data_IF_154305983804
#
_entry.id   IF_154305983804
#
_cell.length_a   1.000
_cell.length_b   1.000
_cell.length_c   1.000
_cell.angle_alpha   90.00
_cell.angle_beta   90.00
_cell.angle_gamma   90.00
#
_symmetry.space_group_name_H-M   'P 1'
#
loop_
_entity.id
_entity.type
_entity.pdbx_description
1 polymer ?
#
# COMPACT_ATOMS: atom_id res chain seq x y z
N UNK A 1 -10.52 -60.74 43.93
CA UNK A 1 -11.54 -60.32 42.54
C UNK A 1 -11.39 -58.66 42.54
N UNK A 2 -10.43 -58.36 41.74
CA UNK A 2 -10.59 -57.00 41.29
C UNK A 2 -11.24 -56.27 40.53
N UNK A 3 -12.30 -55.11 40.39
CA UNK A 3 -13.07 -54.81 39.56
C UNK A 3 -12.44 -53.69 38.94
N UNK A 4 -11.91 -53.90 37.82
CA UNK A 4 -11.56 -52.91 37.11
C UNK A 4 -12.31 -51.27 36.66
N UNK A 5 -12.41 -50.16 37.11
CA UNK A 5 -12.86 -48.95 36.61
C UNK A 5 -12.43 -48.53 35.30
N UNK A 6 -13.12 -48.56 34.12
CA UNK A 6 -12.77 -47.78 33.33
C UNK A 6 -12.93 -46.24 33.33
N UNK A 7 -11.99 -45.84 33.25
CA UNK A 7 -12.30 -44.14 33.39
C UNK A 7 -11.92 -43.65 31.80
N UNK A 8 -13.51 -43.44 31.34
CA UNK A 8 -13.11 -42.64 30.47
C UNK A 8 -13.03 -41.08 30.51
N UNK A 9 -11.98 -40.47 29.90
CA UNK A 9 -11.66 -39.48 29.68
C UNK A 9 -11.84 -39.06 28.86
N UNK A 10 -13.06 -37.92 28.69
CA UNK A 10 -13.53 -37.32 27.49
C UNK A 10 -13.09 -36.01 27.00
N UNK A 11 -11.92 -35.94 26.34
CA UNK A 11 -11.27 -34.75 25.64
C UNK A 11 -12.05 -33.58 25.24
N UNK A 12 -12.59 -33.22 26.05
CA UNK A 12 -13.70 -31.92 25.30
C UNK A 12 -12.23 -30.74 25.05
N UNK A 13 -11.56 -30.98 24.17
CA UNK A 13 -11.23 -29.17 23.16
C UNK A 13 -12.21 -28.32 22.83
N UNK A 14 -12.13 -27.40 23.57
CA UNK A 14 -13.21 -26.23 23.11
C UNK A 14 -12.78 -26.18 21.40
N UNK A 15 -13.37 -26.44 21.11
CA UNK A 15 -13.64 -25.70 19.15
C UNK A 15 -14.48 -24.57 19.45
N UNK A 16 -13.69 -23.40 19.95
CA UNK A 16 -13.32 -22.27 19.66
C UNK A 16 -12.05 -22.19 18.44
N UNK A 17 -12.44 -22.55 17.29
CA UNK A 17 -11.59 -21.79 16.16
C UNK A 17 -12.20 -20.82 15.94
N UNK A 18 -11.93 -19.57 16.05
CA UNK A 18 -12.56 -17.99 16.30
C UNK A 18 -11.97 -18.33 14.54
N UNK A 19 -13.26 -18.58 13.56
CA UNK A 19 -13.15 -18.27 12.04
C UNK A 19 -13.06 -16.29 12.78
N UNK A 20 -11.61 -15.70 12.85
CA UNK A 20 -11.96 -14.30 12.31
C UNK A 20 -12.08 -13.91 10.90
N UNK A 21 -12.94 -12.97 10.62
CA UNK A 21 -13.74 -12.96 9.06
C UNK A 21 -12.09 -12.55 8.42
N UNK A 22 -11.78 -13.19 7.53
CA UNK A 22 -10.07 -13.31 6.70
C UNK A 22 -10.81 -12.62 5.68
N UNK A 23 -11.94 -12.18 5.47
CA UNK A 23 -12.37 -11.25 4.91
C UNK A 23 -11.85 -9.88 4.76
N UNK A 24 -12.16 -8.67 6.10
CA UNK A 24 -11.45 -8.04 6.38
C UNK A 24 -10.07 -7.38 6.74
N UNK A 25 -9.07 -8.63 6.68
CA UNK A 25 -7.75 -8.68 6.34
C UNK A 25 -7.16 -8.47 5.14
N UNK A 26 -7.43 -9.27 4.19
CA UNK A 26 -7.63 -9.41 2.92
C UNK A 26 -8.28 -7.90 2.26
N UNK A 27 -8.92 -7.58 2.56
CA UNK A 27 -9.55 -6.09 1.96
C UNK A 27 -8.36 -5.04 2.20
N UNK A 28 -8.32 -4.81 3.47
CA UNK A 28 -7.80 -4.07 4.05
C UNK A 28 -6.06 -4.23 3.46
N UNK A 29 -5.72 -5.21 3.02
CA UNK A 29 -4.29 -5.58 2.45
C UNK A 29 -4.72 -5.08 1.14
N UNK A 30 -5.29 -5.44 0.32
CA UNK A 30 -5.52 -4.73 -0.70
C UNK A 30 -5.67 -3.30 -1.28
N UNK A 31 -6.02 -3.01 0.16
CA UNK A 31 -6.66 -1.36 0.04
C UNK A 31 -5.12 -0.63 0.45
N UNK A 32 -4.40 -1.14 1.47
CA UNK A 32 -3.31 -0.85 1.37
C UNK A 32 -1.98 -0.70 0.14
N UNK A 33 -2.00 -1.97 -0.41
CA UNK A 33 -1.68 -2.50 -2.00
C UNK A 33 -2.03 -0.96 -2.59
N UNK A 34 -3.36 -0.62 -2.48
CA UNK A 34 -3.87 0.47 -3.86
C UNK A 34 -3.38 1.75 -3.49
N UNK A 35 -2.99 2.04 -1.60
CA UNK A 35 -2.79 2.89 -1.39
C UNK A 35 -0.98 3.24 -1.90
N UNK A 36 -0.27 2.76 -1.82
CA UNK A 36 0.82 2.16 -2.26
C UNK A 36 1.56 2.54 -3.64
N UNK A 37 0.38 2.03 -4.37
CA UNK A 37 0.28 2.01 -5.81
C UNK A 37 -0.03 3.45 -5.98
N UNK A 38 -1.03 4.63 -5.64
CA UNK A 38 -0.96 5.54 -5.76
C UNK A 38 -0.28 6.76 -5.55
N UNK A 39 0.71 6.00 -4.31
CA UNK A 39 1.38 7.34 -3.82
C UNK A 39 2.98 6.89 -4.89
N UNK A 40 3.13 5.90 -5.68
CA UNK A 40 4.17 5.93 -6.57
C UNK A 40 4.01 6.23 -7.82
N UNK A 41 2.21 6.00 -7.96
CA UNK A 41 1.85 6.76 -9.30
C UNK A 41 2.21 8.45 -9.39
N UNK A 42 1.58 9.00 -8.02
CA UNK A 42 1.78 10.47 -8.03
C UNK A 42 3.29 11.06 -7.80
N UNK A 43 4.23 10.00 -7.18
CA UNK A 43 5.81 10.32 -7.60
C UNK A 43 6.21 10.27 -9.07
N UNK A 44 5.36 9.36 -10.01
CA UNK A 44 6.34 9.39 -10.96
C UNK A 44 5.49 10.70 -12.00
N UNK A 45 4.36 11.06 -11.67
CA UNK A 45 3.35 12.40 -11.94
C UNK A 45 5.17 13.38 -11.89
N UNK A 46 5.66 13.71 -10.45
CA UNK A 46 6.88 14.42 -10.60
C UNK A 46 7.82 14.72 -11.31
N UNK A 47 8.59 13.54 -11.93
CA UNK A 47 9.12 12.88 -12.55
C UNK A 47 9.80 13.66 -13.79
N UNK A 48 11.24 13.73 -14.15
CA UNK A 48 11.54 15.06 -14.93
C UNK A 48 10.96 14.23 -16.50
N UNK A 49 11.15 13.21 -16.62
CA UNK A 49 10.69 11.99 -17.62
C UNK A 49 9.30 12.45 -18.04
N UNK A 50 9.30 12.49 -19.83
CA UNK A 50 7.52 12.77 -20.29
C UNK A 50 7.10 11.15 -19.78
N UNK A 51 7.91 10.35 -20.71
CA UNK A 51 6.52 8.87 -20.72
C UNK A 51 6.58 8.53 -19.14
N UNK A 52 7.36 8.90 -17.73
CA UNK A 52 7.37 8.87 -16.77
C UNK A 52 6.45 9.30 -15.81
N UNK A 53 6.51 10.75 -16.26
CA UNK A 53 5.04 11.65 -16.03
C UNK A 53 3.17 10.87 -16.38
N UNK A 54 3.60 10.16 -17.83
CA UNK A 54 2.82 10.41 -18.34
C UNK A 54 1.75 8.24 -17.86
N UNK A 55 2.78 7.78 -17.91
CA UNK A 55 2.94 6.37 -17.13
C UNK A 55 1.96 6.94 -15.48
N UNK A 56 2.79 7.74 -14.55
CA UNK A 56 2.45 8.16 -13.29
C UNK A 56 0.72 8.57 -13.39
N UNK A 57 0.30 9.15 -14.37
CA UNK A 57 -1.09 10.20 -14.30
C UNK A 57 -1.76 9.03 -15.19
N UNK A 58 -1.67 8.25 -15.74
CA UNK A 58 -2.56 7.15 -16.33
C UNK A 58 -2.81 6.20 -14.80
N UNK A 59 -1.91 5.34 -14.43
CA UNK A 59 -1.72 4.81 -13.36
C UNK A 59 -2.68 5.10 -12.07
N UNK A 60 -2.30 6.28 -11.75
CA UNK A 60 -3.07 7.28 -10.72
C UNK A 60 -4.17 7.32 -11.29
N UNK A 61 -5.09 7.14 -12.20
CA UNK A 61 -6.37 7.21 -13.05
C UNK A 61 -7.05 6.09 -12.94
N UNK A 62 -6.60 5.08 -12.97
CA UNK A 62 -6.95 3.81 -12.99
C UNK A 62 -7.21 3.37 -11.65
N UNK A 63 -6.43 3.68 -10.83
CA UNK A 63 -6.04 3.42 -9.85
C UNK A 63 -7.63 4.07 -8.71
N UNK A 64 -8.22 5.34 -9.03
CA UNK A 64 -8.88 5.96 -8.21
C UNK A 64 -10.29 5.62 -9.40
N UNK A 65 -10.51 5.32 -10.61
CA UNK A 65 -11.53 4.53 -11.22
C UNK A 65 -11.62 3.42 -10.70
N UNK A 66 -11.27 2.55 -10.50
CA UNK A 66 -11.07 1.50 -9.94
C UNK A 66 -11.58 1.56 -8.28
N UNK A 67 -11.23 2.60 -7.48
CA UNK A 67 -11.13 2.37 -5.86
C UNK A 67 -12.26 3.50 -5.78
N UNK A 68 -14.02 3.49 -5.81
CA UNK A 68 -14.10 4.44 -5.11
C UNK A 68 -14.35 5.28 -3.58
N UNK A 69 -13.32 4.59 -2.77
CA UNK A 69 -12.80 5.31 -1.53
C UNK A 69 -11.97 6.56 -1.98
N UNK A 70 -10.93 6.36 -2.92
CA UNK A 70 -10.08 7.62 -3.34
C UNK A 70 -10.46 8.88 -3.35
N UNK A 71 -11.37 9.45 -3.26
CA UNK A 71 -12.26 10.63 -3.24
C UNK A 71 -10.85 11.75 -3.29
N UNK A 72 -10.91 12.47 -3.98
CA UNK A 72 -9.98 13.87 -4.10
C UNK A 72 -9.37 14.19 -2.92
N UNK A 73 -10.46 14.87 -2.17
CA UNK A 73 -10.18 15.72 -0.33
C UNK A 73 -9.59 14.94 0.70
N UNK A 74 -10.19 13.72 0.78
CA UNK A 74 -9.55 12.65 1.59
C UNK A 74 -8.39 11.71 1.07
N UNK A 75 -8.53 11.63 0.00
CA UNK A 75 -7.22 10.58 -0.49
C UNK A 75 -5.91 11.18 -1.28
N UNK A 76 -6.34 11.83 -2.49
CA UNK A 76 -5.82 12.39 -3.27
C UNK A 76 -5.18 13.36 -2.84
N UNK A 77 -5.52 14.49 -2.78
CA UNK A 77 -4.94 15.76 -2.44
C UNK A 77 -3.84 15.33 -1.06
N UNK A 78 -4.52 14.79 -0.14
CA UNK A 78 -3.54 14.55 1.19
C UNK A 78 -2.25 13.58 0.60
N UNK A 79 -2.35 12.75 -0.21
CA UNK A 79 -1.71 12.19 -0.97
C UNK A 79 -0.56 12.56 -1.64
N UNK A 80 -0.82 13.60 -2.63
CA UNK A 80 -0.26 14.59 -3.25
C UNK A 80 0.43 15.23 -2.61
N UNK A 81 0.11 15.53 -1.80
CA UNK A 81 0.92 16.67 -0.60
C UNK A 81 1.98 15.77 0.05
N UNK A 82 1.33 14.71 0.79
CA UNK A 82 2.60 13.61 1.13
C UNK A 82 3.68 13.58 0.60
N UNK A 83 3.36 13.18 -0.70
CA UNK A 83 4.91 12.89 -2.08
C UNK A 83 5.16 13.74 -2.20
N UNK A 84 4.76 15.46 -2.45
CA UNK A 84 5.24 16.54 -2.90
C UNK A 84 6.57 17.23 -1.74
N UNK A 85 6.22 16.48 0.09
CA UNK A 85 6.82 17.00 0.61
C UNK A 85 8.06 15.84 0.43
N UNK A 86 7.81 14.22 0.87
CA UNK A 86 8.65 13.38 0.79
C UNK A 86 9.62 13.97 -0.45
N UNK A 87 9.28 14.19 -1.43
CA UNK A 87 10.07 14.57 -2.74
C UNK A 87 11.57 15.23 -2.50
N UNK A 88 10.78 16.54 -1.28
CA UNK A 88 11.46 18.05 -1.10
C UNK A 88 12.54 17.37 -0.20
N UNK A 89 12.80 16.43 0.43
CA UNK A 89 13.12 15.72 1.18
C UNK A 89 13.77 14.51 1.04
N UNK A 90 13.95 13.75 -0.43
CA UNK A 90 14.71 13.08 -0.91
C UNK A 90 15.80 13.13 -1.96
N UNK A 91 17.14 12.81 -1.88
CA UNK A 91 18.13 13.74 -2.89
C UNK A 91 17.26 12.27 -4.10
N UNK A 92 17.40 12.95 -5.76
CA UNK A 92 17.87 11.88 -6.30
C UNK A 92 18.96 10.80 -6.40
N UNK A 93 18.80 9.76 -6.80
CA UNK A 93 19.58 8.74 -7.02
C UNK A 93 20.18 8.96 -8.15
N UNK A 94 21.55 8.81 -8.40
CA UNK A 94 22.35 9.19 -9.87
C UNK A 94 23.49 7.74 -9.40
N UNK A 95 23.30 7.31 -10.77
CA UNK A 95 24.31 5.97 -10.51
C UNK A 95 25.25 6.99 -12.08
N UNK A 96 26.70 5.96 -11.97
CA UNK A 96 27.33 6.58 -13.03
C UNK A 96 27.16 5.49 -14.23
N UNK A 97 26.74 6.07 -15.06
CA UNK A 97 25.95 5.56 -16.47
C UNK A 97 27.81 4.64 -17.39
N UNK A 98 27.59 2.92 -17.18
CA UNK A 98 28.64 2.73 -17.79
C UNK A 98 28.66 2.55 -19.46
N UNK A 99 27.26 3.14 -20.06
CA UNK A 99 27.09 3.50 -21.54
C UNK A 99 27.66 4.97 -21.88
N UNK A 100 27.85 5.19 -23.01
CA UNK A 100 28.47 6.53 -23.47
C UNK A 100 27.58 7.74 -24.02
N UNK A 101 27.62 8.34 -23.60
CA UNK A 101 28.72 9.23 -22.68
C UNK A 101 28.08 8.84 -21.23
N UNK A 102 29.42 8.77 -20.54
CA UNK A 102 29.38 8.30 -19.18
C UNK A 102 29.16 9.73 -18.11
N UNK A 103 27.59 9.77 -18.23
CA UNK A 103 26.51 10.50 -17.75
C UNK A 103 26.21 9.88 -16.52
N UNK A 104 25.91 10.96 -15.69
CA UNK A 104 25.26 10.05 -14.39
C UNK A 104 23.58 9.75 -14.96
N UNK A 105 23.20 8.81 -15.03
CA UNK A 105 22.23 8.85 -15.10
C UNK A 105 20.78 8.44 -13.69
N UNK A 106 19.95 9.70 -13.51
CA UNK A 106 19.27 9.13 -12.52
C UNK A 106 18.42 7.84 -12.39
N UNK A 107 17.54 7.59 -11.46
CA UNK A 107 17.26 6.41 -10.75
C UNK A 107 15.87 6.66 -10.85
N UNK A 108 14.76 7.24 -11.55
CA UNK A 108 13.47 7.92 -10.92
C UNK A 108 12.50 6.65 -10.27
N UNK A 109 13.10 5.43 -10.41
CA UNK A 109 11.68 4.32 -10.36
C UNK A 109 12.26 4.23 -8.59
N UNK A 110 14.13 4.08 -8.46
CA UNK A 110 13.95 3.31 -7.34
C UNK A 110 14.05 4.71 -6.42
N UNK A 111 14.51 5.88 -7.07
CA UNK A 111 13.61 7.25 -5.86
C UNK A 111 12.05 7.08 -5.61
N UNK A 112 11.27 7.07 -6.27
CA UNK A 112 10.18 7.02 -5.68
C UNK A 112 9.98 6.02 -5.56
N UNK A 113 9.99 4.30 -5.24
CA UNK A 113 10.24 3.69 -4.19
C UNK A 113 10.83 4.04 -2.97
N UNK A 114 11.88 4.69 -2.81
CA UNK A 114 12.10 5.17 -1.49
C UNK A 114 11.27 6.50 -0.54
N UNK A 115 11.39 7.73 -1.78
CA UNK A 115 9.96 8.36 -1.57
C UNK A 115 8.87 7.44 -0.78
N UNK A 116 8.14 7.06 -1.39
CA UNK A 116 6.63 6.20 -0.87
C UNK A 116 7.12 5.84 0.03
N UNK A 117 8.31 4.92 0.72
CA UNK A 117 8.83 4.77 1.78
C UNK A 117 8.85 5.41 2.94
N UNK A 118 9.00 6.80 2.91
CA UNK A 118 9.52 7.97 3.93
C UNK A 118 8.28 7.30 5.15
N UNK A 119 8.76 7.81 5.99
CA UNK A 119 7.82 7.45 8.04
C UNK A 119 6.74 8.59 7.37
N UNK A 120 6.54 10.13 6.76
CA UNK A 120 4.97 10.52 6.56
C UNK A 120 4.49 10.09 5.84
N UNK A 121 4.73 9.22 4.69
CA UNK A 121 3.91 8.56 3.55
C UNK A 121 3.59 7.46 4.06
N UNK A 122 4.07 6.40 4.38
CA UNK A 122 3.77 5.61 5.33
C UNK A 122 2.65 5.50 6.53
N UNK A 123 2.84 6.35 7.18
CA UNK A 123 2.17 6.96 8.26
C UNK A 123 0.38 7.75 7.52
N UNK A 124 0.51 8.15 6.72
CA UNK A 124 -0.86 8.56 5.89
C UNK A 124 -1.40 7.51 5.32
N UNK A 125 -0.61 6.58 4.81
CA UNK A 125 -1.06 5.15 4.43
C UNK A 125 -1.66 4.09 5.10
N UNK A 126 -1.25 3.96 6.72
CA UNK A 126 -2.06 3.21 7.81
C UNK A 126 -2.93 4.13 8.03
N UNK A 127 -2.98 5.51 7.81
CA UNK A 127 -4.39 6.36 8.88
C UNK A 127 -5.61 5.87 7.47
N UNK A 128 -5.18 6.04 6.57
CA UNK A 128 -5.89 5.76 5.26
C UNK A 128 -6.74 4.61 4.93
N UNK A 129 -5.64 3.27 5.25
CA UNK A 129 -6.66 2.16 5.16
C UNK A 129 -7.00 1.85 6.36
N UNK A 130 -6.81 2.49 7.99
CA UNK A 130 -7.57 2.33 8.59
C UNK A 130 -8.65 3.32 8.95
N UNK A 131 -8.95 3.81 8.48
CA UNK A 131 -10.52 4.89 7.98
C UNK A 131 -11.20 3.80 7.06
N UNK A 132 -10.64 3.58 5.87
CA UNK A 132 -11.38 3.47 4.89
C UNK A 132 -11.72 1.68 4.66
N UNK A 133 -10.74 0.74 5.40
CA UNK A 133 -11.25 -0.64 5.48
C UNK A 133 -12.42 -0.92 6.32
N UNK A 134 -12.95 -0.31 7.06
CA UNK A 134 -14.39 -0.08 7.94
C UNK A 134 -15.80 0.11 6.65
N UNK A 135 -15.52 0.41 5.80
CA UNK A 135 -16.54 1.31 4.64
C UNK A 135 -16.91 0.28 3.33
N UNK A 136 -15.70 -0.70 3.13
CA UNK A 136 -15.88 -2.25 2.20
C UNK A 136 -17.35 -3.07 2.55
N UNK A 137 -18.58 -2.29 3.03
CA UNK A 137 -19.70 -3.49 2.98
C UNK A 137 -20.16 -3.31 1.80
N UNK A 138 -19.93 -3.98 1.25
CA UNK A 138 -20.78 -3.98 -0.67
C UNK A 138 -22.16 -4.67 0.23
N UNK A 139 -23.51 -3.99 -0.16
CA UNK A 139 -24.31 -4.45 0.19
C UNK A 139 -24.57 -5.95 -0.65
N UNK A 140 -24.74 -6.88 -0.18
CA UNK A 140 -25.45 -7.87 -0.57
C UNK A 140 -26.96 -7.98 -1.56
#
# INVERSE_FOLDING_TARGET
MLKKAIITLILSLPLSVWAQPTSDVDAQQALIHDLNALANASCLIKQKDAYLQNAGYIWANSLAEGNMEFNLETVLLPMKAAIEKAIANTPMYSVPSEQPPLKSQALPIAYCFDVIYQPNVQALIRELSKKYSRLGKKPN
#
